data_IF_836024320374
#
_entry.id   IF_836024320374
#
_cell.length_a   1.000
_cell.length_b   1.000
_cell.length_c   1.000
_cell.angle_alpha   90.00
_cell.angle_beta   90.00
_cell.angle_gamma   90.00
#
_symmetry.space_group_name_H-M   'P 1'
#
loop_
_entity.id
_entity.type
_entity.pdbx_description
1 polymer ?
#
# COMPACT_ATOMS: atom_id res chain seq x y z
N UNK A 1 17.23 -10.96 -1.22
CA UNK A 1 16.38 -10.61 -0.20
C UNK A 1 15.07 -9.76 -0.86
N UNK A 2 14.02 -9.54 0.04
CA UNK A 2 12.92 -9.01 -0.63
C UNK A 2 12.29 -7.91 0.09
N UNK A 3 11.59 -7.21 -0.97
CA UNK A 3 10.91 -5.33 -0.20
C UNK A 3 9.61 -5.72 -0.37
N UNK A 4 8.99 -4.99 0.59
CA UNK A 4 6.99 -5.36 0.16
C UNK A 4 7.17 -3.84 0.57
N UNK A 5 6.36 -3.46 -0.35
CA UNK A 5 5.78 -1.80 -0.71
C UNK A 5 4.21 -1.97 -0.23
N UNK A 6 3.55 -1.79 0.69
CA UNK A 6 2.53 -1.18 0.96
C UNK A 6 1.79 0.20 0.52
N UNK A 7 1.26 0.43 -0.21
CA UNK A 7 0.66 1.42 -0.98
C UNK A 7 -0.81 1.55 -0.36
N UNK A 8 -1.08 2.65 0.14
CA UNK A 8 -2.58 2.93 0.33
C UNK A 8 -2.75 4.57 0.29
N UNK A 9 -4.22 4.92 -0.17
CA UNK A 9 -4.23 6.48 -0.21
C UNK A 9 -4.34 6.78 1.06
N UNK A 10 -4.25 8.31 1.62
CA UNK A 10 -4.07 8.98 2.35
C UNK A 10 -5.91 9.27 3.08
N UNK A 11 -5.81 9.63 4.39
CA UNK A 11 -6.99 9.08 5.03
C UNK A 11 -7.47 10.28 4.44
N UNK A 12 -7.38 11.60 3.47
CA UNK A 12 -8.52 12.56 3.35
C UNK A 12 -8.97 12.15 1.63
N UNK A 13 -8.41 11.28 1.23
CA UNK A 13 -8.95 11.12 -0.30
C UNK A 13 -9.58 9.55 -0.43
N UNK A 14 -10.88 9.89 -1.31
CA UNK A 14 -11.82 9.26 -1.65
C UNK A 14 -11.40 8.07 -2.36
N UNK A 15 -11.71 6.72 -1.77
CA UNK A 15 -11.07 5.18 -2.20
C UNK A 15 -12.90 5.10 -2.77
N UNK A 16 -13.06 5.22 -4.08
CA UNK A 16 -14.13 4.36 -4.71
C UNK A 16 -14.18 2.97 -4.81
N UNK A 17 -13.08 2.27 -4.87
CA UNK A 17 -12.87 0.63 -4.73
C UNK A 17 -13.30 0.02 -3.23
N UNK A 18 -12.50 0.85 -2.35
CA UNK A 18 -12.67 0.44 -1.01
C UNK A 18 -14.43 0.72 -0.62
N UNK A 19 -15.32 1.53 -0.86
CA UNK A 19 -16.60 2.23 -0.77
C UNK A 19 -17.28 1.00 -1.36
N UNK A 20 -16.76 0.70 -2.49
CA UNK A 20 -18.11 -0.45 -3.46
C UNK A 20 -17.55 -1.66 -2.94
N UNK A 21 -16.10 -2.10 -2.10
CA UNK A 21 -16.11 -3.36 -1.74
C UNK A 21 -17.03 -3.03 -0.28
N UNK A 22 -17.30 -2.11 0.90
CA UNK A 22 -17.88 -2.05 1.56
C UNK A 22 -19.63 -1.81 1.70
N UNK A 23 -20.14 -2.05 0.17
CA UNK A 23 -21.17 -1.82 0.05
C UNK A 23 -21.23 -2.67 -0.50
N UNK A 24 -20.85 -3.85 -1.19
CA UNK A 24 -20.96 -4.94 -1.42
C UNK A 24 -21.10 -6.27 -0.46
N UNK A 25 -19.93 -5.72 0.63
CA UNK A 25 -19.89 -6.95 2.21
C UNK A 25 -21.72 -6.55 2.87
N UNK A 26 -21.85 -4.85 2.91
CA UNK A 26 -23.62 -4.56 3.04
C UNK A 26 -24.39 -5.82 2.64
N UNK A 27 -24.35 -5.35 1.42
CA UNK A 27 -25.13 -6.12 0.50
C UNK A 27 -25.10 -7.86 0.53
N UNK A 28 -24.16 -8.60 1.02
CA UNK A 28 -24.18 -10.01 1.41
C UNK A 28 -24.66 -9.88 2.72
N UNK A 29 -25.15 -9.11 3.74
CA UNK A 29 -25.42 -9.32 4.70
C UNK A 29 -24.29 -9.40 5.96
N UNK A 30 -23.32 -8.98 5.43
CA UNK A 30 -22.14 -8.71 6.86
C UNK A 30 -22.72 -7.33 7.65
N UNK A 31 -22.28 -7.77 8.78
CA UNK A 31 -23.04 -6.12 9.66
C UNK A 31 -21.71 -5.88 10.36
N UNK A 32 -21.91 -4.83 10.84
CA UNK A 32 -20.72 -3.92 11.65
C UNK A 32 -19.21 -3.51 10.92
N UNK A 33 -19.40 -3.72 9.53
CA UNK A 33 -18.40 -2.69 8.44
C UNK A 33 -18.05 -1.86 8.49
N UNK A 34 -17.04 -1.27 9.18
CA UNK A 34 -17.11 0.44 9.20
C UNK A 34 -15.87 0.43 8.08
N UNK A 35 -15.13 1.77 7.89
CA UNK A 35 -14.74 2.36 6.41
C UNK A 35 -13.97 0.99 5.81
N UNK A 36 -13.81 0.78 4.43
CA UNK A 36 -13.08 -0.16 3.80
C UNK A 36 -12.52 0.83 3.34
N UNK A 37 -11.11 0.22 3.15
CA UNK A 37 -10.28 1.47 2.28
C UNK A 37 -9.04 -0.12 1.53
N UNK A 38 -9.05 0.35 0.65
CA UNK A 38 -8.28 -0.44 -0.84
C UNK A 38 -6.49 -0.34 -0.56
N UNK A 39 -5.86 -0.88 -0.57
CA UNK A 39 -4.69 -0.80 -1.53
C UNK A 39 -3.79 -1.20 -1.88
N UNK A 40 -2.44 -1.56 -2.23
CA UNK A 40 -1.91 -2.68 -3.02
C UNK A 40 -0.37 -2.80 -2.43
N UNK A 41 -0.48 -3.75 -2.66
CA UNK A 41 1.21 -4.60 -1.95
C UNK A 41 2.32 -4.88 -3.29
N UNK A 42 3.56 -3.96 -3.46
CA UNK A 42 4.25 -4.07 -4.66
C UNK A 42 5.44 -5.36 -3.81
N UNK A 43 5.82 -6.40 -4.69
CA UNK A 43 7.42 -7.10 -3.81
C UNK A 43 7.95 -6.89 -4.95
N UNK A 44 9.28 -6.68 -4.72
CA UNK A 44 10.41 -6.75 -5.39
C UNK A 44 11.77 -7.37 -4.79
N UNK A 45 12.01 -8.38 -5.94
CA UNK A 45 13.44 -9.28 -5.70
C UNK A 45 14.16 -8.24 -5.65
N UNK A 46 15.44 -8.07 -4.32
CA UNK A 46 16.47 -7.50 -4.61
C UNK A 46 17.92 -7.98 -4.53
N UNK A 47 19.16 -7.76 -5.59
CA UNK A 47 20.25 -8.14 -5.13
C UNK A 47 21.00 -7.60 -4.03
N UNK A 48 22.06 -8.46 -3.56
CA UNK A 48 22.93 -8.22 -1.93
C UNK A 48 22.03 -8.48 -0.29
N UNK A 49 22.70 -7.98 0.86
CA UNK A 49 22.12 -8.17 1.76
C UNK A 49 22.21 -7.12 2.75
N UNK A 50 22.62 -5.89 2.51
CA UNK A 50 22.94 -4.88 3.05
C UNK A 50 21.39 -4.07 3.09
N UNK A 51 20.91 -4.30 4.45
CA UNK A 51 19.25 -3.94 4.65
C UNK A 51 19.15 -2.73 4.60
N UNK A 52 19.74 -1.48 5.03
CA UNK A 52 19.93 0.17 4.88
C UNK A 52 20.19 0.12 3.64
N UNK A 53 21.26 -0.17 2.87
CA UNK A 53 21.00 0.02 1.00
C UNK A 53 19.99 -0.21 0.69
N UNK A 54 19.17 -2.01 1.06
CA UNK A 54 17.99 -1.84 0.18
C UNK A 54 16.57 -0.89 0.65
N UNK A 55 16.41 -0.27 1.94
CA UNK A 55 15.93 0.34 2.24
C UNK A 55 15.91 1.71 1.53
N UNK A 56 17.08 2.26 1.50
CA UNK A 56 17.32 3.46 0.87
C UNK A 56 16.77 3.40 -0.56
N UNK A 57 17.33 2.39 -1.17
CA UNK A 57 16.62 2.15 -2.39
C UNK A 57 15.47 2.05 -2.60
N UNK A 58 14.62 1.14 -1.73
CA UNK A 58 13.24 1.34 -2.20
C UNK A 58 12.21 2.76 -1.75
N UNK A 59 13.10 3.15 -1.18
CA UNK A 59 12.50 4.30 -0.54
C UNK A 59 12.33 5.90 -1.88
N UNK A 60 13.56 5.64 -2.55
CA UNK A 60 13.64 6.32 -3.65
C UNK A 60 12.98 5.57 -5.06
N UNK A 61 12.73 4.40 -4.90
CA UNK A 61 12.03 3.96 -6.46
C UNK A 61 10.28 4.25 -5.75
N UNK A 62 10.35 4.52 -4.09
CA UNK A 62 8.53 4.91 -4.11
C UNK A 62 8.28 5.99 -4.46
N UNK A 63 9.42 7.41 -3.99
CA UNK A 63 9.02 8.44 -4.02
C UNK A 63 9.20 8.80 -6.39
N UNK A 64 9.99 8.36 -6.56
CA UNK A 64 10.10 8.01 -8.12
C UNK A 64 8.95 8.15 -8.81
N UNK A 65 8.25 6.44 -8.39
CA UNK A 65 7.30 5.64 -9.63
C UNK A 65 6.22 5.02 -8.57
N UNK A 66 6.59 4.41 -7.43
CA UNK A 66 5.40 2.96 -6.68
C UNK A 66 4.24 4.15 -5.84
N UNK A 67 4.68 4.96 -5.76
CA UNK A 67 3.41 6.28 -4.99
C UNK A 67 3.61 6.71 -5.27
N UNK A 68 2.16 7.94 -5.13
CA UNK A 68 2.04 8.97 -5.35
C UNK A 68 2.08 9.80 -4.11
N UNK A 69 2.79 10.56 -3.36
CA UNK A 69 3.46 11.38 -2.62
C UNK A 69 2.37 11.93 -2.00
N UNK A 70 1.66 12.60 -3.42
CA UNK A 70 0.21 14.06 -3.28
C UNK A 70 -0.65 13.01 -2.23
N UNK A 71 -1.03 12.06 -2.78
CA UNK A 71 -2.30 11.60 -2.37
C UNK A 71 -2.15 9.59 -2.03
N UNK A 72 -1.29 9.09 -1.51
CA UNK A 72 -0.60 7.87 -1.15
C UNK A 72 1.07 8.04 0.27
N UNK A 73 0.20 7.02 0.77
CA UNK A 73 1.17 7.02 2.08
C UNK A 73 1.93 5.53 1.59
N UNK A 74 2.98 5.11 1.85
CA UNK A 74 3.66 3.91 1.91
C UNK A 74 4.05 3.22 3.08
N UNK A 75 4.86 1.84 3.10
CA UNK A 75 5.06 1.21 4.39
C UNK A 75 6.34 -0.11 3.31
N UNK A 76 7.41 0.41 3.70
CA UNK A 76 8.45 -0.59 3.46
C UNK A 76 8.42 -1.99 4.61
N UNK A 77 8.94 -2.95 4.20
CA UNK A 77 9.72 -3.87 4.70
C UNK A 77 10.13 -4.59 3.81
N UNK A 78 11.34 -5.09 4.79
CA UNK A 78 12.84 -5.50 3.78
C UNK A 78 13.01 -7.24 4.72
N UNK A 79 12.35 -8.32 3.89
CA UNK A 79 13.15 -9.49 4.20
C UNK A 79 13.85 -10.50 3.45
#
# INVERSE_FOLDING_TARGET
MKARVHVSLKSGVLDPQGKAIGNALASLGFTGIGEVRQGKLIEIELEGSDRAAAQAKVEAMCKELLANPVIENYAIEIG
#
